data_IF_609866465492
#
_entry.id   IF_609866465492
#
_cell.length_a   1.000
_cell.length_b   1.000
_cell.length_c   1.000
_cell.angle_alpha   90.00
_cell.angle_beta   90.00
_cell.angle_gamma   90.00
#
_symmetry.space_group_name_H-M   'P 1'
#
loop_
_entity.id
_entity.type
_entity.pdbx_description
1 polymer ?
#
# COMPACT_ATOMS: atom_id res chain seq x y z
N UNK A 1 10.40 17.85 -32.73
CA UNK A 1 9.32 18.38 -32.13
C UNK A 1 9.43 17.61 -30.77
N UNK A 2 9.88 17.94 -29.82
CA UNK A 2 10.38 17.98 -28.62
C UNK A 2 9.15 17.74 -27.88
N UNK A 3 7.98 16.23 -27.33
CA UNK A 3 6.66 16.21 -26.73
C UNK A 3 7.81 16.84 -25.61
N UNK A 4 6.82 17.77 -24.66
CA UNK A 4 6.82 18.20 -23.85
C UNK A 4 6.73 17.39 -22.60
N UNK A 5 7.44 17.20 -21.76
CA UNK A 5 7.43 15.97 -20.61
C UNK A 5 6.62 16.45 -19.58
N UNK A 6 5.68 16.51 -20.04
CA UNK A 6 4.36 16.70 -18.88
C UNK A 6 5.17 16.45 -17.70
N UNK A 7 5.18 16.98 -16.17
CA UNK A 7 5.31 16.56 -15.29
C UNK A 7 4.69 15.20 -14.98
N UNK A 8 5.48 13.97 -14.87
CA UNK A 8 4.78 13.26 -14.37
C UNK A 8 4.17 13.08 -13.32
N UNK A 9 3.03 12.73 -13.09
CA UNK A 9 2.32 13.08 -11.71
C UNK A 9 2.58 11.63 -11.18
N UNK A 10 3.27 12.29 -10.07
CA UNK A 10 3.85 11.34 -8.80
C UNK A 10 3.23 11.08 -7.54
N UNK A 11 1.73 11.87 -7.62
CA UNK A 11 0.64 11.30 -6.51
C UNK A 11 -0.73 11.20 -7.24
N UNK A 12 -1.53 10.81 -6.72
CA UNK A 12 -2.68 10.08 -7.77
C UNK A 12 -3.90 11.53 -7.29
N UNK A 13 -4.57 11.99 -7.85
CA UNK A 13 -5.48 13.27 -7.80
C UNK A 13 -6.30 12.53 -8.61
N UNK A 14 -7.83 12.92 -8.65
CA UNK A 14 -8.71 12.50 -10.08
C UNK A 14 -8.45 12.67 -10.91
N UNK A 15 -7.76 13.71 -11.51
CA UNK A 15 -7.48 14.41 -12.79
C UNK A 15 -6.11 13.12 -13.15
N UNK A 16 -5.24 12.97 -12.13
CA UNK A 16 -3.83 12.35 -12.82
C UNK A 16 -4.95 10.38 -12.59
N UNK A 17 -5.40 9.99 -11.93
CA UNK A 17 -6.26 8.75 -12.09
C UNK A 17 -7.15 8.64 -13.36
N UNK A 18 -7.75 9.56 -13.72
CA UNK A 18 -8.22 9.50 -15.20
C UNK A 18 -7.88 9.71 -16.60
N UNK A 19 -6.06 10.11 -16.40
CA UNK A 19 -5.40 10.43 -17.05
C UNK A 19 -4.67 8.96 -17.40
N UNK A 20 -4.56 8.81 -16.40
CA UNK A 20 -4.10 6.84 -16.24
C UNK A 20 -4.87 6.05 -16.22
N UNK A 21 -6.12 5.90 -16.37
CA UNK A 21 -6.77 4.53 -17.00
C UNK A 21 -6.54 5.28 -18.61
N UNK A 22 -6.64 6.40 -19.15
CA UNK A 22 -6.68 6.77 -20.84
C UNK A 22 -5.64 6.17 -21.22
N UNK A 23 -4.38 6.11 -20.68
CA UNK A 23 -3.21 5.88 -20.88
C UNK A 23 -3.39 4.08 -20.96
N UNK A 24 -3.42 3.96 -19.78
CA UNK A 24 -4.03 2.30 -19.71
C UNK A 24 -4.32 1.51 -21.07
N UNK A 25 -5.58 2.07 -21.30
CA UNK A 25 -6.14 1.59 -21.95
C UNK A 25 -5.65 1.28 -23.57
N UNK A 26 -4.76 2.86 -23.66
CA UNK A 26 -4.55 2.92 -25.26
C UNK A 26 -3.24 2.15 -25.13
N UNK A 27 -2.09 1.76 -24.54
CA UNK A 27 -0.65 0.77 -24.55
C UNK A 27 -1.19 -0.40 -24.17
N UNK A 28 -2.54 -1.07 -23.96
CA UNK A 28 -2.66 -2.41 -23.37
C UNK A 28 -4.26 -2.69 -23.74
N UNK A 29 -4.19 -3.61 -24.69
CA UNK A 29 -5.63 -3.78 -25.24
C UNK A 29 -6.10 -4.98 -23.91
N UNK A 30 -5.61 -5.88 -23.37
CA UNK A 30 -5.83 -6.82 -21.84
C UNK A 30 -6.29 -6.07 -20.86
N UNK A 31 -5.55 -5.06 -20.80
CA UNK A 31 -5.54 -4.29 -19.58
C UNK A 31 -7.02 -3.57 -19.67
N UNK A 32 -7.36 -2.62 -20.78
CA UNK A 32 -8.72 -1.97 -21.73
C UNK A 32 -9.60 -3.13 -21.53
N UNK A 33 -9.80 -4.21 -21.76
CA UNK A 33 -11.26 -4.97 -21.47
C UNK A 33 -11.06 -5.36 -20.30
N UNK A 34 -10.23 -5.25 -18.85
CA UNK A 34 -10.45 -5.36 -17.09
C UNK A 34 -11.12 -4.27 -17.02
N UNK A 35 -10.69 -2.78 -17.59
CA UNK A 35 -10.90 -1.69 -16.91
C UNK A 35 -12.48 -1.37 -17.80
N UNK A 36 -12.79 -1.98 -18.60
CA UNK A 36 -14.34 -1.56 -19.26
C UNK A 36 -14.85 -2.32 -18.43
N UNK A 37 -14.77 -3.32 -18.39
CA UNK A 37 -15.38 -4.81 -17.29
C UNK A 37 -15.74 -4.08 -15.40
N UNK A 38 -14.26 -4.07 -14.85
CA UNK A 38 -14.54 -3.35 -13.79
C UNK A 38 -14.79 -2.08 -13.49
N UNK A 39 -15.19 -0.77 -14.64
CA UNK A 39 -15.50 0.52 -14.44
C UNK A 39 -14.19 1.41 -13.63
N UNK A 40 -14.72 2.51 -13.39
CA UNK A 40 -13.71 3.53 -12.75
C UNK A 40 -12.82 3.35 -11.56
N UNK A 41 -11.94 3.17 -11.61
CA UNK A 41 -10.65 3.50 -10.61
C UNK A 41 -11.36 4.50 -9.33
N UNK A 42 -11.72 3.57 -8.24
CA UNK A 42 -11.97 4.22 -7.35
C UNK A 42 -10.85 4.42 -5.99
N UNK A 43 -9.72 4.13 -6.34
CA UNK A 43 -8.21 4.23 -5.24
C UNK A 43 -8.66 5.77 -4.80
N UNK A 44 -8.72 5.93 -3.60
CA UNK A 44 -8.39 7.28 -2.88
C UNK A 44 -7.13 6.72 -2.23
N UNK A 45 -6.11 7.66 -1.64
CA UNK A 45 -4.99 7.72 -1.26
C UNK A 45 -5.64 8.51 0.42
N UNK A 46 -5.53 7.57 1.64
CA UNK A 46 -5.98 7.68 2.83
C UNK A 46 -4.84 9.09 3.71
N UNK A 47 -3.66 9.32 3.25
CA UNK A 47 -2.54 10.38 3.83
C UNK A 47 -2.35 10.01 5.16
N UNK A 48 -3.10 9.05 5.68
CA UNK A 48 -2.52 8.85 7.44
C UNK A 48 -1.47 7.33 7.24
N UNK A 49 -0.22 7.90 7.11
CA UNK A 49 0.70 7.11 7.31
C UNK A 49 0.99 6.21 8.56
N UNK A 50 1.05 7.02 9.23
CA UNK A 50 1.26 6.60 10.67
C UNK A 50 -0.16 5.41 11.24
N UNK A 51 -1.37 5.30 10.78
CA UNK A 51 -2.45 4.78 11.06
C UNK A 51 -2.67 3.31 9.91
N UNK A 52 -2.22 3.68 8.42
CA UNK A 52 -2.12 2.83 7.80
C UNK A 52 -0.68 1.51 8.31
N UNK A 53 0.40 1.95 8.84
CA UNK A 53 1.10 1.06 9.65
C UNK A 53 0.88 0.38 10.59
N UNK A 54 0.06 1.19 10.99
CA UNK A 54 -0.25 0.10 12.45
C UNK A 54 -1.35 -0.66 12.09
N UNK A 55 -2.24 -0.11 11.06
CA UNK A 55 -3.04 -1.20 10.98
C UNK A 55 -2.45 -2.28 9.90
N UNK A 56 -1.73 -1.99 9.33
CA UNK A 56 -0.97 -2.91 8.76
C UNK A 56 -0.38 -3.99 9.21
N UNK A 57 0.42 -3.91 10.63
CA UNK A 57 0.81 -4.66 11.18
C UNK A 57 -0.10 -5.58 12.14
N UNK A 58 -0.46 -4.88 12.67
CA UNK A 58 -2.23 -5.24 13.63
C UNK A 58 -3.04 -6.67 12.19
N UNK A 59 -2.95 -6.30 11.46
CA UNK A 59 -3.71 -7.29 10.26
C UNK A 59 -2.93 -8.31 9.19
N UNK A 60 -1.71 -8.08 9.85
CA UNK A 60 -0.77 -9.25 9.54
C UNK A 60 -1.29 -10.83 9.85
N UNK A 61 -1.19 -11.87 9.03
CA UNK A 61 -1.45 -13.38 8.83
C UNK A 61 -2.78 -13.28 10.13
N UNK A 62 -3.60 -13.04 9.95
CA UNK A 62 -5.26 -12.94 10.49
C UNK A 62 -6.43 -12.78 9.32
N UNK A 63 -7.16 -13.32 9.50
CA UNK A 63 -8.22 -13.26 8.89
C UNK A 63 -9.24 -12.13 8.71
N UNK A 64 -9.67 -11.16 7.71
CA UNK A 64 -9.92 -9.79 7.91
C UNK A 64 -11.21 -9.63 9.30
N UNK A 65 -11.79 -10.63 9.55
CA UNK A 65 -12.66 -10.67 10.83
C UNK A 65 -12.07 -10.51 12.08
N UNK A 66 -11.03 -11.19 12.11
CA UNK A 66 -10.47 -11.22 13.24
C UNK A 66 -9.34 -10.38 13.41
N UNK A 67 -8.93 -10.11 12.52
CA UNK A 67 -8.20 -8.48 12.40
C UNK A 67 -8.88 -7.55 12.91
N UNK A 68 -10.11 -7.20 12.84
CA UNK A 68 -10.97 -6.69 12.41
C UNK A 68 -11.13 -6.27 14.00
N UNK A 69 -11.63 -7.29 14.82
CA UNK A 69 -12.22 -7.79 15.94
C UNK A 69 -10.92 -7.52 16.69
N UNK A 70 -9.51 -7.88 16.96
CA UNK A 70 -8.50 -7.30 17.56
C UNK A 70 -8.32 -5.87 17.41
N UNK A 71 -8.09 -4.86 16.48
CA UNK A 71 -8.35 -3.36 16.28
C UNK A 71 -9.33 -2.86 16.93
N UNK A 72 -10.08 -3.39 16.96
CA UNK A 72 -11.60 -2.66 17.88
C UNK A 72 -11.11 -3.00 19.17
N UNK A 73 -11.06 -4.09 19.66
CA UNK A 73 -10.63 -4.07 21.29
C UNK A 73 -9.26 -3.04 21.65
N UNK A 74 -8.14 -3.26 21.19
CA UNK A 74 -6.86 -2.34 20.94
C UNK A 74 -7.39 -0.70 20.88
N UNK A 75 -8.30 -0.33 19.76
CA UNK A 75 -8.74 1.14 19.81
C UNK A 75 -9.63 1.16 21.14
N UNK A 76 -10.53 0.81 21.46
CA UNK A 76 -11.57 0.95 23.17
C UNK A 76 -10.15 1.64 23.60
N UNK A 77 -9.34 0.58 23.81
CA UNK A 77 -8.61 1.40 25.12
C UNK A 77 -7.64 3.07 24.91
N UNK A 78 -8.11 3.92 23.99
CA UNK A 78 -7.71 4.60 23.29
C UNK A 78 -8.98 5.34 22.69
N UNK A 79 -10.09 5.70 23.77
CA UNK A 79 -11.61 6.31 22.98
C UNK A 79 -12.16 5.73 21.52
N UNK A 80 -12.14 4.78 21.08
CA UNK A 80 -12.51 3.85 19.57
C UNK A 80 -11.65 4.37 18.58
N UNK A 81 -10.32 4.96 18.52
CA UNK A 81 -9.36 5.29 17.50
C UNK A 81 -8.10 4.62 17.60
N UNK A 82 -7.26 4.44 16.38
CA UNK A 82 -5.95 3.94 16.23
C UNK A 82 -5.22 5.07 17.29
N UNK A 83 -4.47 4.81 18.45
CA UNK A 83 -4.12 5.57 19.02
C UNK A 83 -2.84 6.96 18.75
N UNK A 84 -2.70 7.92 19.02
CA UNK A 84 -1.49 8.52 18.98
C UNK A 84 -0.30 7.75 19.34
N UNK A 85 1.56 7.89 18.74
CA UNK A 85 2.24 7.33 18.96
C UNK A 85 2.43 7.45 20.02
N UNK A 86 2.60 8.20 20.87
CA UNK A 86 3.32 8.60 22.77
C UNK A 86 1.90 7.65 23.01
N UNK A 87 0.78 8.08 23.08
CA UNK A 87 0.10 7.31 23.55
C UNK A 87 -0.13 6.01 23.57
N UNK A 88 0.09 5.37 22.79
CA UNK A 88 0.47 3.65 22.66
C UNK A 88 1.93 3.52 23.43
N UNK A 89 2.85 4.26 23.35
CA UNK A 89 4.11 4.00 23.97
C UNK A 89 3.50 4.24 25.75
N UNK A 90 3.19 4.70 26.02
CA UNK A 90 2.88 4.45 27.60
C UNK A 90 1.50 4.18 28.41
N UNK A 91 0.83 3.33 26.93
CA UNK A 91 -0.11 2.08 27.66
C UNK A 91 0.40 0.67 27.94
N UNK A 92 0.16 0.30 29.35
CA UNK A 92 0.49 -1.06 29.55
C UNK A 92 0.33 -2.17 28.66
N UNK A 93 1.12 -3.39 28.69
CA UNK A 93 1.49 -4.00 27.69
C UNK A 93 0.48 -5.30 28.01
N UNK A 94 -0.40 -5.28 29.40
CA UNK A 94 -1.31 -6.63 29.94
C UNK A 94 -2.77 -6.37 28.94
N UNK A 95 -3.48 -5.16 29.16
CA UNK A 95 -4.55 -4.86 28.65
C UNK A 95 -4.36 -5.09 27.13
N UNK A 96 -2.99 -4.51 26.06
CA UNK A 96 -3.12 -4.73 25.18
C UNK A 96 -2.33 -5.94 24.71
N UNK A 97 -2.40 -6.81 25.02
CA UNK A 97 -2.03 -8.55 25.26
C UNK A 97 -3.06 -9.00 25.36
N UNK A 98 -4.27 -8.98 26.30
CA UNK A 98 -5.44 -9.53 26.19
C UNK A 98 -6.73 -8.70 25.27
N UNK A 99 -6.61 -7.80 24.87
CA UNK A 99 -7.09 -7.31 23.53
C UNK A 99 -7.23 -8.63 22.54
N UNK A 100 -5.86 -9.36 22.42
CA UNK A 100 -5.53 -10.42 21.24
C UNK A 100 -4.43 -10.21 20.57
N UNK A 101 -3.56 -9.06 20.86
CA UNK A 101 -2.12 -8.32 20.27
C UNK A 101 -1.34 -9.61 20.72
N UNK A 102 -0.40 -10.56 19.86
CA UNK A 102 0.41 -11.37 19.95
C UNK A 102 1.79 -10.40 20.28
N UNK A 103 2.41 -10.77 21.50
CA UNK A 103 3.61 -10.24 22.29
C UNK A 103 4.63 -9.91 20.84
N UNK A 104 4.94 -10.40 19.82
CA UNK A 104 5.62 -10.00 18.39
C UNK A 104 4.80 -8.61 17.83
N UNK A 105 3.80 -8.38 17.76
CA UNK A 105 2.80 -7.59 16.81
C UNK A 105 2.91 -6.46 17.97
N UNK A 106 2.83 -6.21 19.36
CA UNK A 106 2.84 -5.60 20.07
C UNK A 106 4.44 -4.79 19.88
N UNK A 107 5.44 -5.72 20.30
CA UNK A 107 7.01 -4.96 20.05
C UNK A 107 7.04 -4.51 18.39
N UNK A 108 6.62 -5.06 17.29
CA UNK A 108 5.94 -4.35 15.98
C UNK A 108 5.81 -3.17 16.10
N UNK A 109 4.25 -3.09 16.61
CA UNK A 109 3.89 -1.82 17.03
C UNK A 109 4.24 -0.92 18.22
N UNK A 110 4.81 -1.16 19.40
CA UNK A 110 6.02 -0.35 19.84
C UNK A 110 7.01 0.22 19.13
N UNK A 111 7.81 -0.35 18.20
CA UNK A 111 9.07 0.20 17.29
C UNK A 111 8.00 1.21 16.37
N UNK A 112 7.39 0.64 15.88
CA UNK A 112 6.21 1.50 14.92
C UNK A 112 6.12 3.09 15.92
N UNK A 113 5.51 2.96 16.49
CA UNK A 113 5.23 4.25 17.63
C UNK A 113 6.16 4.91 18.21
N UNK A 114 8.01 4.12 18.72
CA UNK A 114 9.05 4.78 18.76
C UNK A 114 9.37 5.18 17.27
N UNK A 115 9.47 4.95 16.25
CA UNK A 115 10.35 5.87 14.80
C UNK A 115 9.33 6.74 14.82
N UNK A 116 7.83 6.75 14.89
CA UNK A 116 7.04 8.41 14.81
C UNK A 116 7.40 9.52 16.05
N UNK A 117 7.01 8.98 17.18
CA UNK A 117 7.38 9.69 18.31
C UNK A 117 8.83 10.50 18.48
N UNK A 118 9.98 9.89 18.06
CA UNK A 118 11.28 9.76 18.40
C UNK A 118 11.44 11.30 16.67
N UNK A 119 10.90 11.30 16.23
CA UNK A 119 10.54 11.62 14.92
C UNK A 119 11.73 10.87 13.76
N UNK A 120 12.04 9.70 14.15
CA UNK A 120 12.77 9.25 13.04
C UNK A 120 12.00 8.57 11.50
N UNK A 121 11.09 8.52 11.52
CA UNK A 121 9.66 8.57 10.73
C UNK A 121 8.49 9.82 11.01
N UNK A 122 8.93 10.92 9.98
CA UNK A 122 7.93 12.01 9.92
C UNK A 122 7.36 12.09 8.24
N UNK A 123 5.66 12.18 8.73
CA UNK A 123 4.95 12.03 7.49
C UNK A 123 5.24 13.30 6.47
N UNK A 124 5.87 14.78 7.17
CA UNK A 124 6.45 15.92 6.35
C UNK A 124 7.44 15.88 5.10
N UNK A 125 8.64 14.77 6.20
CA UNK A 125 10.07 14.33 5.38
C UNK A 125 9.20 13.19 4.33
N UNK A 126 8.41 12.36 4.71
CA UNK A 126 8.11 11.01 3.86
C UNK A 126 7.96 11.30 2.80
N UNK A 127 6.63 12.20 2.50
CA UNK A 127 5.96 12.82 1.22
C UNK A 127 6.68 13.23 0.39
N UNK A 128 8.00 14.01 0.73
CA UNK A 128 9.36 14.87 -0.28
C UNK A 128 10.31 13.51 -0.43
N UNK A 129 10.43 12.15 0.08
CA UNK A 129 11.36 11.26 -0.27
C UNK A 129 10.96 10.75 -1.50
N UNK A 130 11.77 10.39 -2.43
CA UNK A 130 11.43 9.26 -3.22
C UNK A 130 10.99 8.02 -2.85
N UNK A 131 10.40 7.28 -4.09
CA UNK A 131 9.67 5.67 -3.47
C UNK A 131 10.73 5.14 -2.74
N UNK A 132 11.79 4.70 -3.83
CA UNK A 132 12.94 3.79 -2.87
C UNK A 132 13.25 4.72 -1.77
N UNK A 133 13.62 5.66 -1.05
CA UNK A 133 14.12 6.10 -0.09
C UNK A 133 13.00 5.99 1.23
N UNK A 134 11.35 6.02 0.67
CA UNK A 134 10.20 5.86 1.65
C UNK A 134 10.27 4.60 2.06
N UNK A 135 10.72 3.37 1.03
CA UNK A 135 11.20 2.04 1.45
C UNK A 135 11.64 1.68 1.97
N UNK A 136 13.04 2.06 1.86
CA UNK A 136 14.42 2.37 2.86
C UNK A 136 13.96 2.94 4.35
N UNK A 137 13.28 3.57 4.37
CA UNK A 137 12.95 4.30 5.77
C UNK A 137 11.99 4.03 6.19
N UNK A 138 10.78 2.91 5.41
CA UNK A 138 9.85 2.60 6.63
C UNK A 138 10.27 0.90 6.90
N UNK A 139 10.79 0.19 6.09
CA UNK A 139 11.81 -0.90 6.45
C UNK A 139 12.66 -1.29 7.33
N UNK A 140 13.09 -0.16 7.73
CA UNK A 140 13.69 0.06 9.20
C UNK A 140 12.68 -0.34 10.69
N UNK A 141 11.50 -0.09 10.47
CA UNK A 141 10.83 -0.58 11.36
C UNK A 141 10.32 -2.17 11.59
N UNK A 142 10.54 -2.82 12.62
CA UNK A 142 10.44 -4.46 12.81
C UNK A 142 8.60 -4.48 12.20
N UNK A 143 8.87 -5.60 11.55
CA UNK A 143 7.63 -6.15 11.01
C UNK A 143 6.87 -5.46 9.51
N UNK A 144 7.33 -4.11 9.49
CA UNK A 144 7.39 -3.93 8.24
C UNK A 144 8.65 -4.09 7.09
N UNK A 145 7.99 -5.25 5.77
CA UNK A 145 8.68 -5.50 4.99
C UNK A 145 8.09 -4.76 3.16
N UNK A 146 9.13 -4.65 2.39
CA UNK A 146 8.99 -4.31 1.35
C UNK A 146 7.66 -4.22 0.76
N UNK A 147 6.68 -5.57 0.86
CA UNK A 147 5.30 -5.49 0.32
C UNK A 147 4.24 -4.51 1.43
N UNK A 148 4.88 -4.20 2.70
CA UNK A 148 4.14 -3.08 3.34
C UNK A 148 3.77 -1.89 2.65
N UNK A 149 5.76 -1.56 2.48
CA UNK A 149 5.92 -0.32 2.01
C UNK A 149 5.11 0.27 0.74
N UNK A 150 5.03 -0.93 0.03
CA UNK A 150 4.41 -0.58 -1.37
C UNK A 150 2.74 -0.51 -1.04
N UNK A 151 1.91 -1.20 -0.56
CA UNK A 151 0.71 -0.51 0.15
C UNK A 151 0.65 0.33 0.87
N UNK A 152 1.65 1.25 1.56
CA UNK A 152 1.75 2.30 1.81
C UNK A 152 1.78 3.38 1.17
N UNK A 153 2.96 2.73 -0.22
CA UNK A 153 3.24 4.08 -1.39
C UNK A 153 1.64 4.66 -1.62
N UNK A 154 0.76 3.19 -2.15
CA UNK A 154 -0.36 3.28 -3.42
C UNK A 154 -1.23 4.17 -2.28
N UNK A 155 -1.78 3.47 -1.15
CA UNK A 155 -2.85 3.86 -0.49
C UNK A 155 -2.82 4.49 0.67
N UNK A 156 -1.92 4.67 0.89
CA UNK A 156 -1.85 6.30 1.81
C UNK A 156 -0.77 7.12 1.06
N UNK A 157 0.19 7.06 0.27
CA UNK A 157 1.10 8.56 -0.32
C UNK A 157 0.05 8.51 -1.85
N UNK A 158 -0.87 7.49 -2.03
CA UNK A 158 -0.83 7.50 -3.48
C UNK A 158 0.03 7.80 -4.71
N UNK A 159 1.37 7.21 -4.37
CA UNK A 159 2.29 7.08 -5.43
C UNK A 159 1.78 6.53 -6.84
N UNK A 160 1.48 7.35 -7.97
CA UNK A 160 1.51 6.49 -9.23
C UNK A 160 1.96 5.52 -10.05
N UNK A 161 3.26 5.53 -9.89
CA UNK A 161 4.09 4.28 -10.19
C UNK A 161 4.29 2.92 -9.89
N UNK A 162 3.90 2.30 -8.52
CA UNK A 162 4.32 1.46 -8.14
C UNK A 162 3.84 0.26 -8.60
N UNK A 163 4.56 -0.64 -8.55
CA UNK A 163 4.24 -2.28 -9.37
C UNK A 163 4.42 -3.22 -8.04
N UNK A 164 4.08 -3.46 -7.01
CA UNK A 164 4.22 -4.38 -5.95
C UNK A 164 4.65 -5.85 -6.52
N UNK A 165 5.38 -6.37 -7.17
CA UNK A 165 5.64 -7.47 -8.22
C UNK A 165 6.05 -8.44 -6.78
N UNK A 166 5.99 -8.37 -5.55
CA UNK A 166 5.77 -9.26 -4.28
C UNK A 166 4.04 -9.62 -4.05
N UNK A 167 3.68 -8.53 -4.47
CA UNK A 167 1.65 -9.04 -4.01
C UNK A 167 1.59 -10.26 -4.83
N UNK A 168 0.53 -11.05 -4.34
CA UNK A 168 0.39 -12.33 -4.53
C UNK A 168 -1.29 -11.82 -5.94
N UNK A 169 -2.00 -11.31 -5.40
CA UNK A 169 -2.81 -10.32 -6.46
C UNK A 169 -2.86 -10.31 -7.50
N UNK A 170 -1.59 -9.38 -7.44
CA UNK A 170 -0.82 -8.46 -8.71
C UNK A 170 -0.51 -9.79 -9.64
N UNK A 171 0.41 -10.49 -9.08
CA UNK A 171 1.22 -11.45 -9.42
C UNK A 171 -0.08 -12.50 -10.14
N UNK A 172 -1.10 -12.81 -9.94
CA UNK A 172 -2.69 -13.46 -10.10
C UNK A 172 -3.17 -13.23 -11.05
N UNK A 173 -3.56 -11.59 -10.91
CA UNK A 173 -4.58 -10.56 -11.93
C UNK A 173 -3.49 -10.58 -13.28
N UNK A 174 -2.35 -10.46 -13.20
CA UNK A 174 -1.29 -10.81 -14.40
C UNK A 174 -1.40 -11.75 -14.90
N UNK A 175 -1.10 -13.17 -14.08
CA UNK A 175 -1.07 -14.56 -14.66
C UNK A 175 -2.57 -14.63 -15.80
N UNK A 176 -3.40 -14.06 -14.64
CA UNK A 176 -5.14 -14.55 -15.62
C UNK A 176 -5.16 -13.42 -16.82
N UNK A 177 -5.04 -12.18 -16.65
CA UNK A 177 -4.87 -11.33 -18.05
C UNK A 177 -3.98 -11.92 -19.51
N UNK A 178 -2.95 -12.38 -18.54
CA UNK A 178 -1.80 -12.56 -19.89
C UNK A 178 -1.63 -13.85 -20.51
N UNK A 179 -3.13 -15.20 -19.67
CA UNK A 179 -2.76 -16.55 -19.71
C UNK A 179 -1.78 -17.12 -19.81
N UNK A 180 -1.10 -16.65 -18.50
CA UNK A 180 0.51 -17.30 -18.39
C UNK A 180 0.24 -18.51 -17.65
N UNK A 181 1.02 -19.45 -17.83
CA UNK A 181 0.75 -21.08 -17.43
C UNK A 181 1.31 -21.08 -15.51
N UNK A 182 2.08 -20.33 -15.08
CA UNK A 182 2.24 -19.77 -14.12
C UNK A 182 2.46 -18.49 -13.48
N UNK A 183 2.57 -18.33 -12.44
CA UNK A 183 3.22 -16.87 -11.87
C UNK A 183 4.02 -16.50 -12.07
N UNK A 184 3.90 -15.41 -12.99
CA UNK A 184 4.91 -14.22 -13.38
C UNK A 184 6.10 -14.33 -11.97
N UNK A 185 7.15 -14.09 -12.94
CA UNK A 185 8.44 -13.78 -11.95
C UNK A 185 8.56 -12.06 -12.08
N UNK A 186 9.48 -11.29 -11.12
CA UNK A 186 9.20 -9.77 -10.78
C UNK A 186 10.30 -9.67 -12.35
N UNK A 187 10.93 -10.35 -12.81
CA UNK A 187 11.35 -9.43 -13.78
C UNK A 187 10.45 -9.42 -15.53
N UNK A 188 9.59 -10.48 -15.72
CA UNK A 188 8.14 -10.57 -16.28
C UNK A 188 7.57 -9.49 -16.27
N UNK A 189 6.81 -8.98 -14.89
CA UNK A 189 6.32 -8.23 -14.38
C UNK A 189 6.85 -7.22 -14.65
N UNK A 190 8.04 -6.68 -14.01
CA UNK A 190 8.69 -5.36 -14.53
C UNK A 190 8.10 -4.95 -16.25
N UNK A 191 8.67 -5.97 -16.91
CA UNK A 191 8.77 -6.07 -18.74
C UNK A 191 7.58 -5.73 -19.24
N UNK A 192 6.44 -6.37 -18.46
CA UNK A 192 5.26 -6.46 -18.90
C UNK A 192 4.41 -5.35 -19.01
N UNK A 193 4.94 -4.33 -17.54
CA UNK A 193 4.40 -3.13 -17.19
C UNK A 193 5.42 -1.96 -17.26
N UNK A 194 5.78 -2.12 -18.35
CA UNK A 194 7.08 -1.25 -18.92
C UNK A 194 5.92 -0.01 -19.27
N UNK A 195 5.08 -0.58 -20.32
CA UNK A 195 3.92 0.60 -21.38
C UNK A 195 3.58 0.90 -20.12
N UNK A 196 2.91 0.56 -19.04
CA UNK A 196 1.87 1.24 -18.20
C UNK A 196 2.58 2.34 -17.20
N UNK A 197 3.91 2.86 -17.55
CA UNK A 197 4.42 3.92 -16.39
C UNK A 197 3.90 5.17 -17.23
N UNK A 198 3.25 6.12 -16.39
CA UNK A 198 3.91 6.33 -14.84
C UNK A 198 2.41 5.67 -14.35
N UNK A 199 1.64 4.92 -14.18
CA UNK A 199 0.84 5.04 -13.90
C UNK A 199 0.60 2.89 -13.56
N UNK A 200 1.35 2.65 -13.03
CA UNK A 200 1.86 1.07 -12.77
C UNK A 200 0.78 0.88 -11.36
N UNK A 201 0.06 1.96 -10.01
CA UNK A 201 -0.20 1.60 -9.21
C UNK A 201 -1.88 1.70 -10.03
N UNK A 202 -2.39 2.26 -11.05
CA UNK A 202 -3.52 2.04 -11.39
C UNK A 202 -3.61 0.56 -12.05
N UNK A 203 -2.99 0.62 -12.73
CA UNK A 203 -2.98 -0.80 -13.45
C UNK A 203 -2.64 -1.93 -12.38
N UNK A 204 -2.42 -1.92 -11.12
CA UNK A 204 -1.89 -2.85 -10.09
C UNK A 204 -3.21 -2.92 -9.31
N UNK A 205 -4.47 -1.80 -9.28
CA UNK A 205 -5.28 -1.61 -8.84
C UNK A 205 -6.20 -2.70 -9.80
N UNK A 206 -6.39 -2.40 -11.04
CA UNK A 206 -7.44 -3.20 -12.28
C UNK A 206 -7.26 -4.79 -11.84
N UNK A 207 -5.65 -5.10 -11.73
CA UNK A 207 -5.32 -6.20 -11.64
C UNK A 207 -5.64 -7.18 -10.42
N UNK A 208 -6.01 -6.78 -9.17
CA UNK A 208 -6.46 -7.22 -7.76
C UNK A 208 -7.85 -7.62 -8.45
N UNK A 209 -8.31 -6.63 -8.90
CA UNK A 209 -10.03 -6.91 -9.84
C UNK A 209 -10.20 -8.31 -10.64
N UNK A 210 -8.73 -7.89 -11.72
CA UNK A 210 -9.15 -9.04 -12.65
C UNK A 210 -9.56 -10.35 -12.09
N UNK A 211 -9.17 -10.70 -11.31
CA UNK A 211 -8.99 -12.30 -10.76
C UNK A 211 -10.04 -12.38 -10.00
N UNK A 212 -11.02 -11.86 -9.63
CA UNK A 212 -12.80 -12.28 -9.33
C UNK A 212 -13.57 -12.76 -9.88
#
# INVERSE_FOLDING_TARGET
MKVDAGSIPTVLTAPAVAAGVRHLRRVDARLAAVIDRVGPCTLRPSKQIYRSLFRAILHQQLAGKAAAAIERRVCLQFGGGIPAASDFLRADDGPLLNAGLSARKLAYLRDLAAAFDTGRLRPQRLVRLSDDEIVAAVTTVRGIGEWTAHMLLIFSLGRSDILPVGDYGVRKGMQRLYGLRHLPEPRTMQRTAAPWRPYRTIASWYLWRAGG
#
